data_IF_888736152725
#
_entry.id   IF_888736152725
#
_cell.length_a   1.000
_cell.length_b   1.000
_cell.length_c   1.000
_cell.angle_alpha   90.00
_cell.angle_beta   90.00
_cell.angle_gamma   90.00
#
_symmetry.space_group_name_H-M   'P 1'
#
loop_
_entity.id
_entity.type
_entity.pdbx_description
1 polymer ?
#
# COMPACT_ATOMS: atom_id res chain seq x y z
N UNK A 1 25.22 -0.62 -71.47
CA UNK A 1 26.54 -0.19 -71.42
C UNK A 1 26.88 -0.82 -70.17
N UNK A 2 27.93 -1.23 -69.63
CA UNK A 2 29.00 -1.72 -68.63
C UNK A 2 28.46 -2.14 -67.03
N UNK A 3 28.18 -3.06 -66.78
CA UNK A 3 28.37 -2.88 -65.42
C UNK A 3 29.93 -2.26 -64.49
N UNK A 4 29.63 -1.71 -63.46
CA UNK A 4 30.91 -0.58 -62.55
C UNK A 4 30.53 -1.91 -61.13
N UNK A 5 31.66 -2.63 -60.62
CA UNK A 5 31.89 -2.83 -59.31
C UNK A 5 32.92 -2.04 -58.38
N UNK A 6 32.54 -1.32 -57.85
CA UNK A 6 33.61 -1.20 -57.09
C UNK A 6 33.19 -1.32 -55.62
N UNK A 7 34.35 -2.30 -55.30
CA UNK A 7 34.95 -2.85 -53.56
C UNK A 7 35.41 -1.62 -53.06
N UNK A 8 35.38 -0.93 -51.73
CA UNK A 8 36.08 -0.40 -50.94
C UNK A 8 35.51 -1.08 -49.93
N UNK A 9 36.86 -2.36 -49.28
CA UNK A 9 37.15 -2.06 -48.07
C UNK A 9 37.41 -1.05 -46.87
N UNK A 10 37.27 -0.77 -45.71
CA UNK A 10 37.91 -0.28 -44.80
C UNK A 10 37.38 -0.90 -43.25
N UNK A 11 38.09 -1.79 -43.13
CA UNK A 11 38.11 -2.19 -41.87
C UNK A 11 39.09 -1.26 -40.43
N UNK A 12 38.45 -0.99 -39.98
CA UNK A 12 39.01 -0.99 -38.15
C UNK A 12 38.41 -0.39 -37.06
N UNK A 13 37.91 -0.92 -35.93
CA UNK A 13 37.63 -0.58 -35.00
C UNK A 13 38.26 0.61 -34.33
N UNK A 14 36.80 1.06 -33.27
CA UNK A 14 37.33 1.30 -32.02
C UNK A 14 35.81 1.14 -31.43
N UNK A 15 36.38 0.27 -29.82
CA UNK A 15 35.10 0.00 -28.72
C UNK A 15 34.53 1.24 -27.85
N UNK A 16 33.28 1.49 -28.08
CA UNK A 16 32.67 2.02 -26.49
C UNK A 16 31.36 1.49 -26.71
N UNK A 17 31.77 0.02 -25.82
CA UNK A 17 31.90 0.34 -23.93
C UNK A 17 30.79 0.88 -23.47
N UNK A 18 29.40 0.26 -23.26
CA UNK A 18 28.48 0.41 -22.80
C UNK A 18 27.10 -0.76 -23.33
N UNK A 19 27.14 -1.95 -22.48
CA UNK A 19 26.16 -2.68 -21.88
C UNK A 19 25.32 -1.46 -21.22
N UNK A 20 24.10 -1.07 -22.32
CA UNK A 20 22.97 -0.41 -21.60
C UNK A 20 22.72 -1.60 -20.50
N UNK A 21 22.56 -1.27 -18.95
CA UNK A 21 22.55 -2.87 -18.32
C UNK A 21 21.13 -2.06 -17.65
N UNK A 22 20.15 -2.60 -18.49
CA UNK A 22 18.89 -2.17 -18.15
C UNK A 22 18.55 -2.17 -16.59
N UNK A 23 18.20 -1.33 -15.71
CA UNK A 23 18.56 -1.29 -14.75
C UNK A 23 17.14 -2.56 -14.21
N UNK A 24 17.40 -3.74 -13.89
CA UNK A 24 16.23 -4.56 -13.38
C UNK A 24 15.65 -3.91 -11.94
N UNK A 25 14.42 -3.35 -12.50
CA UNK A 25 13.93 -3.12 -11.05
C UNK A 25 13.42 -4.45 -10.71
N UNK A 26 14.17 -4.19 -9.07
CA UNK A 26 14.24 -5.84 -8.28
C UNK A 26 12.66 -6.05 -7.65
N UNK A 27 12.62 -6.79 -8.51
CA UNK A 27 11.44 -7.30 -8.34
C UNK A 27 11.18 -8.22 -7.13
N UNK A 28 10.18 -7.55 -6.35
CA UNK A 28 9.96 -8.13 -4.92
C UNK A 28 10.01 -9.72 -4.73
N UNK A 29 10.70 -10.11 -4.18
CA UNK A 29 11.31 -12.03 -4.29
C UNK A 29 9.60 -12.17 -4.04
N UNK A 30 9.27 -13.07 -4.60
CA UNK A 30 7.71 -13.45 -4.81
C UNK A 30 7.35 -14.79 -3.65
N UNK A 31 8.43 -14.85 -2.50
CA UNK A 31 8.19 -15.60 -1.60
C UNK A 31 6.89 -15.02 -1.04
N UNK A 32 5.75 -16.18 -0.41
CA UNK A 32 4.92 -15.62 -0.02
C UNK A 32 4.63 -14.69 1.15
N UNK A 33 4.32 -13.72 1.21
CA UNK A 33 4.57 -12.49 2.19
C UNK A 33 3.33 -13.10 3.20
N UNK A 34 4.25 -12.86 4.79
CA UNK A 34 3.32 -13.49 5.97
C UNK A 34 1.92 -12.06 5.94
N UNK A 35 2.39 -10.98 5.67
CA UNK A 35 1.24 -9.69 6.23
C UNK A 35 0.12 -10.45 5.14
N UNK A 36 -1.00 -10.28 6.03
CA UNK A 36 -2.43 -10.72 5.82
C UNK A 36 -3.33 -9.33 6.64
N UNK A 37 -4.09 -8.96 5.79
CA UNK A 37 -4.98 -8.02 5.84
C UNK A 37 -6.78 -8.50 5.68
N UNK A 38 -7.12 -8.51 7.18
CA UNK A 38 -8.76 -9.14 6.85
C UNK A 38 -9.43 -7.75 7.45
N UNK A 39 -10.65 -7.98 6.50
CA UNK A 39 -11.93 -6.96 6.83
C UNK A 39 -13.17 -7.85 8.09
N UNK A 40 -13.30 -7.03 9.06
CA UNK A 40 -14.76 -7.61 9.43
C UNK A 40 -15.83 -7.30 8.91
N UNK A 41 -16.50 -7.70 8.37
CA UNK A 41 -18.21 -7.59 7.88
C UNK A 41 -18.98 -7.43 8.89
N UNK A 42 -19.33 -5.69 9.84
CA UNK A 42 -20.08 -5.77 10.60
C UNK A 42 -21.24 -5.54 9.30
N UNK A 43 -22.22 -5.98 9.75
CA UNK A 43 -23.51 -5.63 9.33
C UNK A 43 -24.39 -4.87 9.22
N UNK A 44 -23.60 -3.33 9.17
CA UNK A 44 -24.43 -2.07 9.24
C UNK A 44 -24.35 -1.13 8.13
N UNK A 45 -24.31 -1.75 6.81
CA UNK A 45 -25.10 -0.52 5.77
C UNK A 45 -25.81 -1.80 4.34
N UNK A 46 -26.93 -1.69 4.39
CA UNK A 46 -27.53 -2.47 3.26
C UNK A 46 -28.33 -3.87 3.61
N UNK A 47 -29.88 -3.82 4.30
CA UNK A 47 -30.61 -4.48 4.44
C UNK A 47 -30.86 -5.01 3.12
N UNK A 48 -30.36 -5.97 2.73
CA UNK A 48 -31.46 -7.46 2.05
C UNK A 48 -30.56 -8.72 1.66
N UNK A 49 -31.58 -9.28 2.35
CA UNK A 49 -31.55 -10.85 2.28
C UNK A 49 -29.52 -11.78 1.74
N UNK A 50 -28.91 -11.66 2.16
CA UNK A 50 -28.45 -12.70 2.34
C UNK A 50 -28.05 -13.01 4.22
N UNK A 51 -28.06 -14.57 4.26
CA UNK A 51 -27.92 -14.94 5.75
C UNK A 51 -26.67 -14.56 6.38
N UNK A 52 -26.82 -14.10 7.73
CA UNK A 52 -26.29 -13.56 8.63
C UNK A 52 -24.83 -14.78 9.02
N UNK A 53 -23.60 -14.80 7.98
CA UNK A 53 -22.25 -15.17 8.69
C UNK A 53 -21.96 -14.62 9.84
N UNK A 54 -22.10 -15.22 11.01
CA UNK A 54 -21.72 -14.43 11.98
C UNK A 54 -20.23 -14.48 12.30
N UNK A 55 -19.21 -13.45 11.99
CA UNK A 55 -17.68 -13.46 12.68
C UNK A 55 -17.04 -14.20 11.71
N UNK A 56 -16.75 -14.29 10.54
CA UNK A 56 -15.59 -14.50 9.38
C UNK A 56 -14.88 -13.08 8.79
N UNK A 57 -13.75 -12.56 9.19
CA UNK A 57 -13.03 -12.13 8.41
C UNK A 57 -12.44 -12.45 7.63
N UNK A 58 -13.02 -11.54 6.39
CA UNK A 58 -12.63 -12.01 4.82
C UNK A 58 -11.16 -11.24 4.77
N UNK A 59 -10.40 -12.15 4.52
CA UNK A 59 -8.73 -11.47 3.60
C UNK A 59 -9.02 -10.41 2.41
N UNK A 60 -8.63 -9.49 2.88
CA UNK A 60 -9.15 -8.01 1.94
C UNK A 60 -7.51 -8.26 0.81
N UNK A 61 -6.56 -8.10 1.74
CA UNK A 61 -5.35 -8.20 0.89
C UNK A 61 -3.96 -8.86 0.95
N UNK A 62 -2.86 -9.26 0.79
CA UNK A 62 -1.89 -10.00 1.42
C UNK A 62 -0.48 -9.06 1.19
N UNK A 63 0.56 -9.30 1.59
CA UNK A 63 1.35 -7.97 1.74
C UNK A 63 2.42 -8.62 0.12
N UNK A 64 1.86 -9.85 -0.37
CA UNK A 64 2.24 -10.21 -1.86
C UNK A 64 1.04 -8.94 -2.71
N UNK A 65 0.25 -8.61 -2.79
CA UNK A 65 -0.73 -7.41 -3.03
C UNK A 65 -0.05 -6.43 -2.95
N UNK A 66 0.86 -5.87 -2.06
CA UNK A 66 1.37 -4.93 -1.97
C UNK A 66 3.47 -4.46 -2.91
N UNK A 67 3.12 -3.56 -3.61
CA UNK A 67 4.02 -3.49 -4.41
C UNK A 67 5.07 -2.79 -3.65
N UNK A 68 5.13 -2.02 -2.65
CA UNK A 68 5.83 -0.97 -1.70
C UNK A 68 5.12 0.08 -1.27
N UNK A 69 5.50 -0.30 0.03
CA UNK A 69 5.38 0.87 1.14
C UNK A 69 6.51 2.07 1.11
N UNK A 70 5.69 3.82 0.91
CA UNK A 70 7.05 4.56 1.24
C UNK A 70 7.11 5.50 2.59
N UNK A 71 8.04 5.36 3.24
CA UNK A 71 7.72 5.56 5.71
C UNK A 71 7.63 7.23 4.87
N UNK A 72 8.30 8.12 3.75
CA UNK A 72 8.26 9.31 3.85
C UNK A 72 6.90 10.02 3.47
N UNK A 73 6.16 9.65 2.40
CA UNK A 73 4.97 10.08 2.04
C UNK A 73 3.79 9.37 2.62
N UNK A 74 4.00 8.21 3.12
CA UNK A 74 3.01 6.97 3.73
C UNK A 74 2.13 6.23 2.29
N UNK A 75 2.66 6.38 1.16
CA UNK A 75 2.05 6.11 -0.01
C UNK A 75 2.12 4.11 0.39
N UNK A 76 1.11 3.56 -0.02
CA UNK A 76 1.00 1.81 0.07
C UNK A 76 0.74 1.86 -1.49
N UNK A 77 1.62 1.47 -2.15
CA UNK A 77 0.96 0.95 -3.59
C UNK A 77 0.77 -0.45 -3.85
N UNK A 78 -0.52 -0.78 -4.22
CA UNK A 78 -0.60 -2.04 -4.49
C UNK A 78 -0.35 -2.69 -5.81
N UNK A 79 -0.41 -3.71 -6.12
CA UNK A 79 -0.11 -4.05 -7.52
C UNK A 79 -1.79 -3.48 -8.25
N UNK A 80 -1.65 -3.66 -9.69
CA UNK A 80 -3.07 -3.41 -10.41
C UNK A 80 -4.06 -3.88 -10.02
N UNK A 81 -3.67 -5.06 -10.02
CA UNK A 81 -5.07 -5.78 -9.37
C UNK A 81 -6.01 -5.96 -8.19
N UNK A 82 -5.43 -5.27 -7.50
CA UNK A 82 -6.03 -5.29 -5.73
C UNK A 82 -6.48 -3.95 -5.75
N UNK A 83 -5.92 -3.02 -6.12
CA UNK A 83 -6.73 -1.42 -6.33
C UNK A 83 -7.89 -1.47 -6.40
N UNK A 84 -8.37 -2.69 -7.82
CA UNK A 84 -9.44 -2.13 -8.80
C UNK A 84 -10.69 -3.10 -8.11
N UNK A 85 -10.02 -4.00 -7.10
CA UNK A 85 -11.32 -5.81 -6.70
C UNK A 85 -12.59 -4.88 -6.08
N UNK A 86 -12.80 -3.56 -5.76
CA UNK A 86 -14.12 -3.45 -4.65
C UNK A 86 -14.05 -3.73 -3.45
N UNK A 87 -12.42 -4.60 -3.47
CA UNK A 87 -12.54 -5.14 -1.88
C UNK A 87 -12.51 -4.10 -0.11
N UNK A 88 -12.46 -2.96 -0.47
CA UNK A 88 -12.08 -2.25 0.41
C UNK A 88 -13.51 -1.35 0.65
N UNK A 89 -14.56 -1.95 1.40
CA UNK A 89 -15.84 -1.06 1.51
C UNK A 89 -15.40 -0.07 2.46
N UNK A 90 -15.71 1.16 1.85
CA UNK A 90 -15.57 2.29 2.91
C UNK A 90 -16.43 2.02 4.42
N UNK A 91 -15.51 2.54 5.52
CA UNK A 91 -15.79 2.33 6.66
C UNK A 91 -15.70 0.76 7.43
N UNK A 92 -15.33 0.01 6.48
CA UNK A 92 -14.70 -0.99 7.43
C UNK A 92 -13.39 -1.11 8.02
N UNK A 93 -13.21 -1.44 9.27
CA UNK A 93 -11.85 -2.07 9.74
C UNK A 93 -11.46 -3.18 9.09
N UNK A 94 -9.92 -2.70 9.01
CA UNK A 94 -9.07 -3.90 8.33
C UNK A 94 -8.08 -4.11 9.76
N UNK A 95 -8.09 -5.04 9.68
CA UNK A 95 -6.95 -5.87 10.81
C UNK A 95 -6.01 -6.87 10.09
N UNK A 96 -4.37 -5.75 10.59
CA UNK A 96 -3.21 -6.43 9.77
C UNK A 96 -2.51 -7.54 10.59
N UNK A 97 -2.08 -8.46 10.03
CA UNK A 97 -1.80 -9.75 10.81
C UNK A 97 -0.17 -10.08 10.48
N UNK A 98 0.79 -10.99 10.75
CA UNK A 98 1.95 -11.28 10.06
C UNK A 98 1.36 -12.91 10.84
N UNK A 99 1.53 -13.98 9.71
CA UNK A 99 0.86 -15.46 9.94
C UNK A 99 -0.29 -14.92 10.73
N UNK A 100 -0.47 -15.08 11.93
CA UNK A 100 -1.11 -15.16 12.62
C UNK A 100 -1.44 -14.58 13.86
N UNK A 101 -0.42 -13.80 14.02
CA UNK A 101 0.12 -12.81 15.05
C UNK A 101 -1.21 -11.39 14.89
N UNK A 102 -1.73 -11.28 15.16
CA UNK A 102 -2.32 -9.38 15.17
C UNK A 102 -1.24 -8.67 15.56
N UNK A 103 -1.47 -7.64 14.66
CA UNK A 103 -0.49 -6.37 14.72
C UNK A 103 -1.26 -5.43 14.94
N UNK A 104 -2.08 -4.50 14.15
CA UNK A 104 -2.95 -3.01 14.68
C UNK A 104 -4.32 -3.16 13.32
N UNK A 105 -5.39 -2.11 13.26
CA UNK A 105 -6.06 -2.67 13.23
C UNK A 105 -5.92 -0.56 12.36
N UNK A 106 -6.16 -0.61 11.03
CA UNK A 106 -6.94 0.63 10.03
C UNK A 106 -8.32 0.49 9.99
N UNK A 107 -9.09 1.92 10.20
CA UNK A 107 -10.19 2.28 9.04
C UNK A 107 -9.92 2.50 7.87
N UNK A 108 -10.59 2.11 6.95
CA UNK A 108 -10.68 2.37 5.63
C UNK A 108 -11.51 3.96 5.46
N UNK A 109 -10.92 4.92 4.99
CA UNK A 109 -11.62 5.84 4.64
C UNK A 109 -11.41 6.55 2.90
N UNK A 110 -12.29 7.09 2.91
CA UNK A 110 -12.20 7.82 1.23
C UNK A 110 -12.57 9.26 1.78
N UNK A 111 -11.53 10.16 0.88
CA UNK A 111 -11.25 11.36 1.05
C UNK A 111 -12.62 12.33 0.20
N UNK A 112 -13.43 12.09 -0.45
CA UNK A 112 -14.55 13.09 -0.72
C UNK A 112 -15.98 11.97 0.00
N UNK A 113 -16.09 11.81 0.87
CA UNK A 113 -16.97 11.20 1.61
C UNK A 113 -17.28 10.74 3.01
N UNK A 114 -16.19 10.66 3.18
CA UNK A 114 -15.94 11.19 4.91
C UNK A 114 -15.54 12.40 5.63
N UNK A 115 -16.24 12.77 6.35
CA UNK A 115 -16.83 14.31 7.50
C UNK A 115 -16.22 13.66 8.88
N UNK A 116 -15.58 12.06 9.08
CA UNK A 116 -15.50 11.89 10.16
C UNK A 116 -14.19 11.89 10.61
N UNK A 117 -13.57 12.55 11.98
CA UNK A 117 -12.49 12.36 12.22
C UNK A 117 -12.09 11.17 13.22
N UNK A 118 -10.88 10.49 12.12
CA UNK A 118 -10.33 9.46 13.15
C UNK A 118 -8.79 10.32 13.67
N UNK A 119 -8.42 9.70 14.69
CA UNK A 119 -7.15 10.15 15.63
C UNK A 119 -6.49 8.57 15.48
N UNK A 120 -6.27 7.14 14.49
CA UNK A 120 -6.05 6.27 14.89
C UNK A 120 -5.68 5.75 13.40
N UNK A 121 -4.83 5.31 13.19
CA UNK A 121 -4.14 4.82 11.90
C UNK A 121 -5.25 5.15 11.14
N UNK A 122 -5.20 5.16 9.43
CA UNK A 122 -6.51 4.71 8.20
C UNK A 122 -5.17 4.44 7.08
N UNK A 123 -6.09 3.26 6.82
CA UNK A 123 -6.00 3.08 4.98
C UNK A 123 -7.06 4.01 4.17
N UNK A 124 -5.99 5.08 4.24
CA UNK A 124 -6.65 6.57 3.22
C UNK A 124 -6.89 6.38 1.74
N UNK A 125 -7.69 6.06 0.87
CA UNK A 125 -7.60 6.28 -0.43
C UNK A 125 -8.32 7.51 -1.50
N UNK A 126 -7.00 8.13 -1.82
CA UNK A 126 -7.78 9.14 -2.67
C UNK A 126 -8.24 8.91 -3.93
N UNK A 127 -9.34 9.35 -4.06
CA UNK A 127 -10.07 9.13 -5.16
C UNK A 127 -9.61 9.68 -6.64
N UNK A 128 -8.76 11.06 -5.98
CA UNK A 128 -8.36 11.59 -7.25
C UNK A 128 -6.81 11.30 -7.66
N UNK A 129 -6.17 11.20 -6.25
CA UNK A 129 -4.86 10.26 -7.48
C UNK A 129 -4.63 8.90 -7.52
N UNK A 130 -5.98 8.34 -7.42
CA UNK A 130 -6.08 6.73 -7.39
C UNK A 130 -5.13 6.23 -6.67
N UNK A 131 -4.37 6.88 -5.23
CA UNK A 131 -3.72 5.84 -4.46
C UNK A 131 -4.09 5.87 -3.23
N UNK A 132 -3.04 4.57 -2.37
CA UNK A 132 -3.88 4.23 -0.97
C UNK A 132 -2.36 5.12 -0.18
N UNK A 133 -2.90 5.26 0.97
CA UNK A 133 -1.72 5.69 2.01
C UNK A 133 -2.38 5.00 3.40
N UNK A 134 -0.95 5.08 4.52
CA UNK A 134 -1.78 4.60 5.99
C UNK A 134 -1.03 6.33 6.82
N UNK A 135 -2.04 6.56 6.65
CA UNK A 135 -2.37 8.20 7.51
C UNK A 135 -2.48 7.78 9.01
N UNK A 136 -1.65 9.09 9.82
CA UNK A 136 -2.19 8.72 11.22
C UNK A 136 -2.82 9.84 11.52
N UNK A 137 -4.35 9.35 11.41
CA UNK A 137 -5.51 9.64 11.67
C UNK A 137 -5.71 10.69 10.17
N UNK A 138 -7.39 11.20 10.00
CA UNK A 138 -7.34 11.85 9.00
C UNK A 138 -8.97 12.97 9.35
N UNK A 139 -9.08 14.02 9.05
CA UNK A 139 -8.12 14.05 7.75
C UNK A 139 -6.90 15.15 8.90
N UNK A 140 -6.25 15.93 8.03
CA UNK A 140 -5.11 16.46 8.94
C UNK A 140 -5.30 17.20 9.89
N UNK A 141 -4.36 17.12 10.55
CA UNK A 141 -4.60 17.83 12.40
C UNK A 141 -5.06 19.57 12.35
N UNK A 142 -4.35 20.09 11.10
CA UNK A 142 -4.37 21.58 10.53
C UNK A 142 -5.54 21.96 10.45
N UNK A 143 -6.66 21.17 9.96
CA UNK A 143 -8.03 21.79 9.28
C UNK A 143 -9.10 21.31 10.59
N UNK A 144 -8.83 20.89 11.63
CA UNK A 144 -9.47 20.39 12.80
C UNK A 144 -9.56 21.88 13.68
N UNK A 145 -10.46 21.77 14.43
CA UNK A 145 -11.20 22.89 15.43
C UNK A 145 -10.18 23.04 16.64
N UNK A 146 -9.72 21.82 16.83
CA UNK A 146 -8.76 22.03 17.85
C UNK A 146 -7.32 20.84 17.58
N UNK A 147 -6.55 21.76 17.16
CA UNK A 147 -5.46 20.44 16.59
C UNK A 147 -4.07 20.15 17.75
N UNK A 148 -4.62 20.55 18.69
CA UNK A 148 -3.53 20.38 19.55
C UNK A 148 -3.78 19.19 20.37
N UNK A 149 -4.98 19.05 20.75
CA UNK A 149 -6.01 18.16 21.36
C UNK A 149 -5.77 16.31 20.42
N UNK A 150 -6.03 17.03 19.02
CA UNK A 150 -5.80 15.90 18.50
C UNK A 150 -4.42 15.60 17.60
N UNK A 151 -3.80 15.97 17.73
CA UNK A 151 -2.75 15.66 17.69
C UNK A 151 -1.79 14.74 18.87
N UNK A 152 -2.00 15.13 19.90
CA UNK A 152 -2.19 14.29 21.49
C UNK A 152 -2.51 13.15 21.19
N UNK A 153 -3.97 12.97 20.97
CA UNK A 153 -4.78 11.88 21.01
C UNK A 153 -4.32 10.98 19.73
N UNK A 154 -3.76 11.18 18.35
CA UNK A 154 -2.65 10.94 17.62
C UNK A 154 -1.58 10.19 18.20
N UNK A 155 -0.79 10.74 18.62
CA UNK A 155 0.10 10.75 19.03
C UNK A 155 0.60 9.64 20.39
N UNK A 156 -0.46 9.62 21.32
CA UNK A 156 -0.94 8.55 21.90
C UNK A 156 -1.25 7.49 21.18
N UNK A 157 -2.23 7.66 20.25
CA UNK A 157 -2.78 5.80 19.78
C UNK A 157 -1.58 5.36 18.92
N UNK A 158 -0.64 6.35 18.58
CA UNK A 158 0.20 5.88 17.56
C UNK A 158 1.68 4.98 18.52
N UNK A 159 1.30 5.47 19.80
CA UNK A 159 2.14 4.97 20.78
C UNK A 159 1.92 3.80 21.36
N UNK A 160 0.80 3.42 21.38
CA UNK A 160 -0.02 2.06 21.46
C UNK A 160 0.51 0.98 20.67
N UNK A 161 0.38 1.27 19.28
CA UNK A 161 0.55 0.50 18.24
C UNK A 161 2.44 0.29 18.02
N UNK A 162 3.37 0.98 18.40
CA UNK A 162 4.64 1.40 18.36
C UNK A 162 5.35 0.24 17.88
N UNK A 163 5.05 -0.90 18.66
CA UNK A 163 5.64 -2.28 18.54
C UNK A 163 5.18 -2.78 17.15
N UNK A 164 3.94 -2.99 17.22
CA UNK A 164 3.05 -3.69 16.21
C UNK A 164 4.08 -3.01 14.47
N UNK A 165 3.38 -1.69 14.78
CA UNK A 165 3.98 -1.01 13.64
C UNK A 165 5.24 -1.28 13.12
N UNK A 166 6.40 -1.11 13.85
CA UNK A 166 7.70 -1.61 13.67
C UNK A 166 7.82 -3.06 13.18
N UNK A 167 6.88 -3.95 14.04
CA UNK A 167 6.93 -5.22 12.99
C UNK A 167 6.74 -5.37 11.85
N UNK A 168 5.68 -4.21 11.69
CA UNK A 168 5.34 -4.17 9.91
C UNK A 168 6.21 -3.67 8.99
N UNK A 169 6.62 -2.73 9.58
CA UNK A 169 7.88 -1.94 8.91
C UNK A 169 9.05 -2.74 8.53
N UNK A 170 9.46 -3.91 9.81
CA UNK A 170 10.63 -4.63 9.47
C UNK A 170 10.11 -6.12 8.72
N UNK A 171 8.51 -6.13 8.60
CA UNK A 171 8.47 -7.55 7.82
C UNK A 171 8.24 -6.87 6.20
N UNK A 172 8.24 -5.80 5.92
CA UNK A 172 8.16 -4.83 4.16
C UNK A 172 9.69 -4.50 3.93
N UNK A 173 10.49 -4.46 4.97
CA UNK A 173 11.93 -4.27 4.74
C UNK A 173 12.45 -5.81 4.32
N UNK A 174 12.22 -6.77 5.33
CA UNK A 174 12.56 -8.26 4.90
C UNK A 174 12.15 -8.77 3.21
N UNK A 175 10.80 -8.22 2.97
CA UNK A 175 10.13 -8.48 2.02
C UNK A 175 10.87 -7.72 0.33
N UNK A 176 11.69 -6.81 0.61
CA UNK A 176 12.33 -5.76 -0.12
C UNK A 176 10.69 -4.58 -0.90
N UNK A 177 10.04 -4.68 0.37
CA UNK A 177 8.88 -3.94 0.00
C UNK A 177 8.28 -2.75 0.69
N UNK A 178 9.81 -1.79 1.24
CA UNK A 178 9.87 -0.80 1.80
C UNK A 178 10.47 0.20 1.35
N UNK A 179 10.11 1.56 1.11
CA UNK A 179 11.12 2.35 0.46
C UNK A 179 11.02 3.61 1.30
N UNK A 180 12.51 4.35 1.50
CA UNK A 180 12.60 5.88 2.06
C UNK A 180 12.44 6.55 1.10
#
# INVERSE_FOLDING_TARGET
MKKMYLLFLSVICLLSGGCEQELEEDKPDTTLSEIIARASHTETFMRSSFVADKGRESVVFTGSDILWFNETTKEIRFQENVSMKNVISIHQSVKIYIGNEYLFSSMICVSSLNSQIFNSLVLYYNMVENKYYLLDGYPEVAVLSDPQEAQKLRNENRQTIASEWKKFIDQLKKEGRYKN
#
